data_IF_714861689947
#
_entry.id   IF_714861689947
#
_cell.length_a   1.000
_cell.length_b   1.000
_cell.length_c   1.000
_cell.angle_alpha   90.00
_cell.angle_beta   90.00
_cell.angle_gamma   90.00
#
_symmetry.space_group_name_H-M   'P 1'
#
loop_
_entity.id
_entity.type
_entity.pdbx_description
1 polymer ?
#
# COMPACT_ATOMS: atom_id res chain seq x y z
N UNK A 1 11.59 -39.77 30.09
CA UNK A 1 11.80 -39.06 29.44
C UNK A 1 10.28 -39.33 28.08
N UNK A 2 9.54 -39.17 28.13
CA UNK A 2 8.80 -39.32 26.91
C UNK A 2 7.10 -38.99 27.81
N UNK A 3 6.85 -38.23 27.83
CA UNK A 3 5.71 -37.35 27.98
C UNK A 3 5.43 -36.05 27.14
N UNK A 4 6.26 -35.53 26.17
CA UNK A 4 5.77 -34.22 25.72
C UNK A 4 5.75 -34.28 24.53
N UNK A 5 5.95 -35.41 23.57
CA UNK A 5 5.57 -35.02 22.23
C UNK A 5 4.11 -35.49 21.64
N UNK A 6 3.65 -35.61 22.65
CA UNK A 6 2.00 -36.27 21.76
C UNK A 6 0.75 -35.11 22.55
N UNK A 7 0.88 -34.08 22.88
CA UNK A 7 0.47 -33.15 23.31
C UNK A 7 0.05 -31.66 22.58
N UNK A 8 1.41 -31.31 21.88
CA UNK A 8 1.60 -30.43 20.75
C UNK A 8 0.81 -31.00 19.64
N UNK A 9 1.00 -32.12 18.83
CA UNK A 9 0.08 -32.18 17.71
C UNK A 9 -1.15 -32.56 18.06
N UNK A 10 -1.74 -32.94 19.12
CA UNK A 10 -3.29 -32.96 19.21
C UNK A 10 -4.01 -31.49 19.60
N UNK A 11 -3.28 -30.30 19.84
CA UNK A 11 -3.59 -29.14 19.56
C UNK A 11 -3.62 -28.51 18.30
N UNK A 12 -2.55 -28.86 17.36
CA UNK A 12 -2.43 -28.74 15.62
C UNK A 12 -3.48 -29.10 14.99
N UNK A 13 -3.87 -30.31 15.34
CA UNK A 13 -4.74 -31.19 14.95
C UNK A 13 -6.16 -30.42 15.32
N UNK A 14 -6.56 -30.22 16.26
CA UNK A 14 -7.89 -29.68 16.96
C UNK A 14 -8.27 -28.43 15.89
N UNK A 15 -7.26 -27.21 15.97
CA UNK A 15 -7.31 -26.59 15.41
C UNK A 15 -7.19 -26.73 13.70
N UNK A 16 -7.16 -27.72 13.00
CA UNK A 16 -7.56 -27.67 11.60
C UNK A 16 -9.22 -28.33 11.49
N UNK A 17 -9.74 -29.03 12.45
CA UNK A 17 -11.06 -29.42 12.19
C UNK A 17 -11.95 -28.36 12.63
N UNK A 18 -11.72 -27.45 13.54
CA UNK A 18 -11.94 -26.41 13.74
C UNK A 18 -12.62 -25.04 12.71
N UNK A 19 -12.33 -25.67 11.45
CA UNK A 19 -12.05 -24.70 10.34
C UNK A 19 -13.01 -24.62 9.03
N UNK A 20 -13.70 -25.86 9.45
CA UNK A 20 -14.43 -26.40 7.96
C UNK A 20 -16.13 -26.21 8.84
N UNK A 21 -16.10 -26.83 9.94
CA UNK A 21 -17.62 -27.04 10.50
C UNK A 21 -18.49 -25.42 11.47
N UNK A 22 -17.51 -24.42 11.32
CA UNK A 22 -17.48 -22.71 12.12
C UNK A 22 -17.77 -22.35 10.64
N UNK A 23 -17.83 -22.49 9.42
CA UNK A 23 -17.53 -22.42 7.85
C UNK A 23 -19.31 -22.90 7.72
N UNK A 24 -19.64 -24.03 7.89
CA UNK A 24 -21.24 -24.39 7.38
C UNK A 24 -22.59 -23.74 8.12
N UNK A 25 -22.15 -22.89 9.51
CA UNK A 25 -23.34 -22.81 10.13
C UNK A 25 -23.24 -21.36 9.65
N UNK A 26 -22.48 -20.29 9.49
CA UNK A 26 -22.80 -18.74 8.40
C UNK A 26 -23.31 -19.03 7.23
N UNK A 27 -24.05 -20.07 7.09
CA UNK A 27 -24.43 -20.59 5.19
C UNK A 27 -26.19 -20.52 5.78
N UNK A 28 -26.97 -20.66 7.51
CA UNK A 28 -27.98 -21.15 7.50
C UNK A 28 -28.86 -20.23 8.49
N UNK A 29 -28.29 -18.98 8.98
CA UNK A 29 -28.80 -18.32 10.01
C UNK A 29 -28.70 -16.72 9.64
N UNK A 30 -28.78 -16.16 7.82
CA UNK A 30 -28.63 -15.46 7.36
C UNK A 30 -29.28 -14.74 6.20
N UNK A 31 -30.69 -15.96 6.04
CA UNK A 31 -31.97 -15.35 5.46
C UNK A 31 -32.74 -14.72 5.71
N UNK A 32 -32.44 -13.05 5.72
CA UNK A 32 -34.56 -12.69 6.14
C UNK A 32 -34.15 -11.50 6.70
N UNK A 33 -33.29 -10.58 7.20
CA UNK A 33 -33.65 -9.11 7.50
C UNK A 33 -32.10 -8.64 6.26
N UNK A 34 -33.02 -7.22 5.86
CA UNK A 34 -32.68 -6.05 4.96
C UNK A 34 -32.33 -5.39 5.99
N UNK A 35 -31.26 -4.83 5.72
CA UNK A 35 -30.23 -3.79 7.16
C UNK A 35 -30.63 -2.58 6.50
N UNK A 36 -31.49 -1.82 6.59
CA UNK A 36 -32.17 -0.22 6.67
C UNK A 36 -31.34 0.93 6.48
N UNK A 37 -30.80 0.69 7.87
CA UNK A 37 -29.50 1.79 8.97
C UNK A 37 -27.90 0.94 8.19
N UNK A 38 -27.28 2.62 8.58
CA UNK A 38 -26.11 1.93 8.10
C UNK A 38 -25.13 1.27 8.71
N UNK A 39 -23.71 0.65 7.98
CA UNK A 39 -23.33 -0.33 9.43
C UNK A 39 -22.73 -0.22 10.50
N UNK A 40 -23.14 -0.39 11.46
CA UNK A 40 -22.95 0.18 12.85
C UNK A 40 -22.23 -0.64 13.56
N UNK A 41 -21.23 -0.41 14.73
CA UNK A 41 -20.53 -1.14 15.28
C UNK A 41 -20.64 -2.23 16.07
N UNK A 42 -22.20 -1.94 16.28
CA UNK A 42 -23.53 -2.94 16.93
C UNK A 42 -23.39 -4.14 16.09
N UNK A 43 -23.35 -3.93 14.73
CA UNK A 43 -23.49 -4.83 13.64
C UNK A 43 -22.54 -5.42 13.29
N UNK A 44 -21.33 -5.04 13.45
CA UNK A 44 -19.89 -5.58 13.33
C UNK A 44 -19.85 -6.81 14.44
N UNK A 45 -20.00 -6.15 16.00
CA UNK A 45 -19.93 -7.41 16.77
C UNK A 45 -20.97 -8.59 15.89
N UNK A 46 -22.23 -8.34 16.42
CA UNK A 46 -23.21 -9.59 15.60
C UNK A 46 -22.61 -10.04 14.68
N UNK A 47 -22.50 -9.74 13.86
CA UNK A 47 -21.60 -10.49 12.21
C UNK A 47 -20.51 -11.30 13.12
N UNK A 48 -19.37 -10.73 13.30
CA UNK A 48 -18.46 -11.42 13.95
C UNK A 48 -18.50 -13.00 15.04
N UNK A 49 -20.05 -12.50 16.03
CA UNK A 49 -20.18 -13.64 16.62
C UNK A 49 -21.13 -15.17 16.04
N UNK A 50 -21.82 -14.53 14.97
CA UNK A 50 -22.47 -15.34 13.76
C UNK A 50 -21.55 -15.88 13.11
N UNK A 51 -20.10 -15.31 12.52
CA UNK A 51 -19.24 -15.58 12.04
C UNK A 51 -18.42 -16.98 12.52
N UNK A 52 -17.99 -17.04 13.68
CA UNK A 52 -17.15 -17.51 14.72
C UNK A 52 -17.83 -18.49 15.20
N UNK A 53 -19.10 -19.42 15.25
CA UNK A 53 -19.54 -20.07 16.30
C UNK A 53 -19.13 -21.13 15.90
N UNK A 54 -18.68 -22.11 17.17
CA UNK A 54 -18.57 -23.52 16.48
C UNK A 54 -19.55 -24.13 16.69
N UNK A 55 -19.63 -25.35 16.41
CA UNK A 55 -21.03 -26.69 15.67
C UNK A 55 -21.71 -26.95 17.26
N UNK A 56 -21.56 -26.25 18.30
CA UNK A 56 -22.34 -26.58 19.57
C UNK A 56 -23.29 -25.89 19.48
N UNK A 57 -22.94 -24.53 18.97
CA UNK A 57 -24.08 -22.99 19.19
C UNK A 57 -25.52 -23.97 18.16
N UNK A 58 -25.07 -24.52 17.25
CA UNK A 58 -26.25 -24.80 15.83
C UNK A 58 -26.63 -26.36 16.09
N UNK A 59 -26.45 -27.21 17.19
CA UNK A 59 -27.18 -27.96 17.65
C UNK A 59 -28.29 -27.36 18.39
N UNK A 60 -27.94 -26.16 18.87
CA UNK A 60 -29.05 -25.94 19.76
C UNK A 60 -30.42 -25.25 19.30
N UNK A 61 -31.48 -25.20 19.11
CA UNK A 61 -32.89 -24.36 18.60
C UNK A 61 -32.39 -23.04 18.88
N UNK A 62 -32.68 -22.43 17.64
CA UNK A 62 -32.59 -21.17 17.05
C UNK A 62 -33.05 -19.96 18.49
N UNK A 63 -33.73 -20.18 18.82
CA UNK A 63 -33.67 -19.40 20.15
C UNK A 63 -32.79 -19.43 20.96
N UNK A 64 -31.94 -20.85 21.47
CA UNK A 64 -31.00 -20.68 22.35
C UNK A 64 -29.89 -20.31 22.12
N UNK A 65 -29.81 -20.50 20.93
CA UNK A 65 -28.50 -19.69 19.81
C UNK A 65 -28.30 -18.08 19.79
N UNK A 66 -29.35 -17.48 19.43
CA UNK A 66 -30.04 -16.45 19.68
C UNK A 66 -29.97 -16.00 20.72
N UNK A 67 -29.99 -16.29 22.34
CA UNK A 67 -30.15 -15.86 23.46
C UNK A 67 -28.45 -16.01 23.87
N UNK A 68 -27.97 -16.52 23.45
CA UNK A 68 -26.27 -16.82 23.64
C UNK A 68 -25.41 -15.68 23.12
N UNK A 69 -26.08 -15.45 21.65
CA UNK A 69 -25.66 -14.56 21.16
C UNK A 69 -25.98 -13.59 21.31
N UNK A 70 -27.03 -12.78 21.95
CA UNK A 70 -27.91 -11.71 22.97
C UNK A 70 -27.16 -11.55 24.01
N UNK A 71 -26.97 -12.85 24.74
CA UNK A 71 -25.71 -12.71 25.98
C UNK A 71 -24.01 -12.19 25.72
N UNK A 72 -23.53 -12.69 24.49
CA UNK A 72 -22.57 -12.48 24.62
C UNK A 72 -21.91 -11.19 23.64
N UNK A 73 -22.82 -10.81 22.88
CA UNK A 73 -22.69 -9.10 22.25
C UNK A 73 -22.46 -8.17 22.98
N UNK A 74 -22.84 -8.07 24.39
CA UNK A 74 -22.47 -7.31 25.25
C UNK A 74 -21.31 -7.28 25.85
N UNK A 75 -20.42 -8.33 25.46
CA UNK A 75 -18.81 -8.53 26.08
C UNK A 75 -18.09 -8.56 24.97
N UNK A 76 -18.35 -8.23 23.85
CA UNK A 76 -17.65 -7.72 22.51
C UNK A 76 -17.64 -6.70 22.03
N UNK A 77 -16.37 -5.46 21.99
CA UNK A 77 -16.93 -4.07 21.79
C UNK A 77 -16.41 -4.25 20.67
N UNK A 78 -17.11 -2.87 19.44
CA UNK A 78 -16.48 -2.84 18.11
C UNK A 78 -16.17 -1.17 17.92
N UNK A 79 -15.03 -1.08 17.45
CA UNK A 79 -14.97 0.67 17.26
C UNK A 79 -14.16 1.01 15.97
N UNK A 80 -15.19 1.80 14.84
CA UNK A 80 -14.55 1.50 13.82
C UNK A 80 -13.37 2.53 13.84
N UNK A 81 -12.32 2.26 12.41
CA UNK A 81 -11.13 3.05 11.98
C UNK A 81 -11.44 3.51 11.08
N UNK A 82 -11.82 5.13 11.72
CA UNK A 82 -12.21 6.10 10.58
C UNK A 82 -11.20 6.19 9.64
N UNK A 83 -10.22 6.52 9.45
CA UNK A 83 -9.42 6.64 8.31
C UNK A 83 -9.69 5.57 6.98
N UNK A 84 -10.18 4.95 6.81
CA UNK A 84 -10.98 4.19 6.01
C UNK A 84 -11.71 4.85 4.58
N UNK A 85 -11.42 5.25 3.90
CA UNK A 85 -11.97 5.90 2.58
C UNK A 85 -13.03 5.27 1.31
N UNK A 86 -12.62 3.89 1.25
CA UNK A 86 -13.29 3.11 0.21
C UNK A 86 -14.46 1.61 1.36
N UNK A 87 -13.92 1.38 2.35
CA UNK A 87 -14.32 0.46 2.95
C UNK A 87 -15.03 0.78 4.13
N UNK A 88 -15.62 0.03 5.30
CA UNK A 88 -15.84 0.19 6.71
C UNK A 88 -14.78 -1.04 7.41
N UNK A 89 -14.22 -0.58 8.35
CA UNK A 89 -13.05 -1.33 9.27
C UNK A 89 -13.28 -1.38 10.49
N UNK A 90 -13.14 -2.14 11.07
CA UNK A 90 -13.72 -2.40 12.62
C UNK A 90 -12.21 -2.77 13.28
N UNK A 91 -11.99 -2.49 14.03
CA UNK A 91 -11.55 -3.55 15.58
C UNK A 91 -12.26 -3.67 16.56
N UNK A 92 -12.49 -4.93 16.50
CA UNK A 92 -13.85 -5.88 17.43
C UNK A 92 -12.73 -6.68 19.00
N UNK A 93 -13.01 -6.27 19.47
CA UNK A 93 -12.29 -6.50 20.77
C UNK A 93 -12.91 -7.11 22.05
N UNK A 94 -12.29 -8.09 22.92
CA UNK A 94 -12.94 -8.29 24.17
C UNK A 94 -11.91 -8.51 25.28
N UNK A 95 -12.06 -7.92 26.23
CA UNK A 95 -11.07 -7.64 27.99
C UNK A 95 -10.72 -8.95 27.63
N UNK A 96 -9.34 -9.18 27.78
CA UNK A 96 -8.30 -10.67 27.92
C UNK A 96 -8.54 -11.66 26.81
N UNK A 97 -8.52 -11.03 25.55
CA UNK A 97 -8.61 -11.78 24.18
C UNK A 97 -8.00 -10.76 22.98
N UNK A 98 -7.08 -11.40 22.47
CA UNK A 98 -5.88 -10.47 20.86
C UNK A 98 -7.81 -10.09 20.22
N UNK A 99 -7.64 -8.45 19.67
CA UNK A 99 -8.46 -8.03 18.91
C UNK A 99 -8.49 -8.69 17.66
N UNK A 100 -9.13 -8.01 16.62
CA UNK A 100 -9.38 -8.86 15.44
C UNK A 100 -9.89 -7.21 14.56
N UNK A 101 -9.46 -7.58 13.00
CA UNK A 101 -9.77 -6.40 12.09
C UNK A 101 -10.69 -7.03 11.25
N UNK A 102 -12.10 -6.53 11.17
CA UNK A 102 -12.84 -6.50 10.18
C UNK A 102 -13.00 -5.68 9.31
N UNK A 103 -12.95 -6.20 8.27
CA UNK A 103 -13.23 -5.40 6.64
C UNK A 103 -14.08 -5.82 6.10
N UNK A 104 -15.22 -4.45 5.58
CA UNK A 104 -16.66 -4.62 4.67
C UNK A 104 -16.32 -3.74 3.80
N UNK A 105 -16.66 -4.75 2.31
CA UNK A 105 -16.82 -3.44 1.37
C UNK A 105 -18.51 -3.38 1.10
N UNK A 106 -18.65 -1.90 0.61
CA UNK A 106 -20.49 -2.40 0.27
C UNK A 106 -20.41 -1.98 -1.57
N UNK A 107 -22.09 -1.66 -1.84
CA UNK A 107 -21.71 -1.85 -3.41
C UNK A 107 -22.32 -0.28 -3.68
N UNK A 108 -20.76 0.95 -2.54
CA UNK A 108 -20.36 1.87 -3.47
C UNK A 108 -19.14 2.31 -2.48
N UNK A 109 -18.52 3.66 -2.52
CA UNK A 109 -17.67 4.72 -2.31
C UNK A 109 -18.20 4.48 -0.40
N UNK A 110 -17.36 4.72 0.61
CA UNK A 110 -18.21 4.68 1.79
C UNK A 110 -17.92 6.41 1.76
N UNK A 111 -16.94 6.89 1.17
CA UNK A 111 -16.61 8.71 1.35
C UNK A 111 -17.38 9.24 0.39
N UNK A 112 -18.17 8.65 -0.94
CA UNK A 112 -18.98 9.15 -1.46
C UNK A 112 -19.75 7.96 -1.65
N UNK A 113 -21.41 7.80 -1.18
CA UNK A 113 -22.08 6.39 -1.04
C UNK A 113 -22.98 6.70 -2.31
N UNK A 114 -23.16 7.67 -3.23
CA UNK A 114 -23.47 8.56 -4.37
C UNK A 114 -22.57 7.92 -5.99
N UNK A 115 -21.28 7.81 -4.91
CA UNK A 115 -20.53 6.64 -6.41
C UNK A 115 -20.52 5.29 -6.10
N UNK A 116 -21.41 4.66 -7.01
CA UNK A 116 -21.70 2.92 -6.97
C UNK A 116 -20.19 2.17 -7.38
N UNK A 117 -19.91 1.14 -6.34
CA UNK A 117 -18.81 -0.16 -6.43
C UNK A 117 -18.83 -1.20 -5.94
N UNK A 118 -18.46 -1.69 -6.84
CA UNK A 118 -18.74 -3.00 -6.63
C UNK A 118 -17.79 -3.87 -5.34
N UNK A 119 -18.81 -4.64 -4.96
CA UNK A 119 -18.60 -5.00 -3.23
C UNK A 119 -17.22 -5.97 -3.43
N UNK A 120 -17.29 -6.84 -4.44
CA UNK A 120 -16.72 -8.04 -5.25
C UNK A 120 -15.11 -8.00 -4.90
N UNK A 121 -14.90 -6.12 -5.27
CA UNK A 121 -13.63 -5.75 -4.94
C UNK A 121 -12.82 -6.88 -3.51
N UNK A 122 -13.67 -7.02 -2.63
CA UNK A 122 -13.15 -7.98 -1.12
C UNK A 122 -12.74 -9.23 -1.53
N UNK A 123 -13.27 -9.87 -2.57
CA UNK A 123 -13.15 -10.88 -2.89
C UNK A 123 -11.55 -10.78 -3.84
N UNK A 124 -11.39 -10.29 -4.45
CA UNK A 124 -9.86 -9.78 -4.81
C UNK A 124 -8.99 -9.39 -4.25
N UNK A 125 -9.27 -8.84 -3.06
CA UNK A 125 -8.29 -8.60 -2.24
C UNK A 125 -7.92 -9.73 -0.92
N UNK A 126 -9.26 -10.21 -0.84
CA UNK A 126 -8.91 -11.93 -0.21
C UNK A 126 -8.14 -12.79 -1.33
N UNK A 127 -8.33 -12.99 -2.68
CA UNK A 127 -7.44 -13.66 -3.64
C UNK A 127 -6.01 -12.97 -3.54
N UNK A 128 -5.57 -11.97 -3.42
CA UNK A 128 -4.38 -11.60 -3.86
C UNK A 128 -3.60 -11.89 -2.65
N UNK A 129 -4.14 -11.98 -1.03
CA UNK A 129 -3.72 -12.51 -0.13
C UNK A 129 -3.27 -13.82 -0.02
N UNK A 130 -4.25 -14.39 -0.57
CA UNK A 130 -4.05 -16.20 -0.79
C UNK A 130 -2.78 -16.20 -2.13
N UNK A 131 -3.02 -15.77 -3.24
CA UNK A 131 -1.91 -16.02 -4.63
C UNK A 131 -0.59 -15.40 -3.98
N UNK A 132 -0.73 -14.46 -3.05
CA UNK A 132 1.17 -13.77 -2.51
C UNK A 132 1.16 -14.63 -1.33
N UNK A 133 0.47 -15.07 -0.71
CA UNK A 133 0.71 -16.03 0.36
C UNK A 133 1.40 -17.19 0.11
N UNK A 134 0.93 -18.05 -1.13
CA UNK A 134 1.26 -19.35 -1.88
C UNK A 134 2.95 -18.59 -2.73
N UNK A 135 3.27 -17.67 -3.42
CA UNK A 135 4.25 -16.94 -4.16
C UNK A 135 5.02 -16.91 -2.77
N UNK A 136 4.50 -16.51 -1.60
CA UNK A 136 6.14 -16.01 -0.90
C UNK A 136 6.82 -17.32 -0.02
N UNK A 137 5.62 -18.33 0.07
CA UNK A 137 5.91 -19.33 1.13
C UNK A 137 5.25 -19.44 2.14
N UNK A 138 5.35 -19.97 3.45
CA UNK A 138 4.85 -20.08 5.09
C UNK A 138 5.27 -18.96 6.04
N UNK A 139 6.66 -19.04 5.74
CA UNK A 139 7.55 -18.18 6.73
C UNK A 139 7.35 -16.38 6.21
N UNK A 140 7.67 -16.62 4.78
CA UNK A 140 7.92 -15.02 4.46
C UNK A 140 6.14 -14.77 4.05
N UNK A 141 5.14 -14.95 4.22
CA UNK A 141 3.90 -14.91 4.01
C UNK A 141 3.69 -14.66 5.66
N UNK A 142 3.60 -15.03 6.31
CA UNK A 142 3.80 -15.15 7.89
C UNK A 142 4.62 -13.80 8.64
N UNK A 143 5.65 -14.04 7.69
CA UNK A 143 5.94 -12.17 8.21
C UNK A 143 5.72 -11.19 7.16
N UNK A 144 4.87 -11.12 6.41
CA UNK A 144 4.75 -10.19 5.56
C UNK A 144 3.42 -9.54 5.16
N UNK A 145 2.35 -10.83 5.23
CA UNK A 145 1.08 -10.39 5.53
C UNK A 145 0.50 -10.62 6.42
N UNK A 146 -0.74 -10.20 6.72
CA UNK A 146 -1.53 -10.11 8.02
C UNK A 146 -2.01 -11.66 7.97
N UNK A 147 -2.80 -12.62 9.00
CA UNK A 147 -3.24 -13.60 8.55
C UNK A 147 -4.75 -13.44 8.50
N UNK A 148 -5.01 -14.00 7.15
CA UNK A 148 -6.38 -13.91 7.45
C UNK A 148 -7.31 -15.00 8.07
N UNK A 149 -8.41 -14.98 8.20
CA UNK A 149 -9.11 -15.70 9.41
C UNK A 149 -10.26 -16.76 9.03
N UNK A 150 -10.96 -15.38 7.82
CA UNK A 150 -12.14 -15.90 7.49
C UNK A 150 -12.91 -14.87 6.52
N UNK A 151 -13.37 -15.31 5.44
CA UNK A 151 -13.93 -14.41 4.75
C UNK A 151 -15.42 -15.07 4.15
N UNK A 152 -16.30 -13.78 4.47
CA UNK A 152 -17.64 -14.25 4.10
C UNK A 152 -18.06 -13.34 3.04
N UNK A 153 -17.96 -14.53 1.65
CA UNK A 153 -18.08 -14.30 0.60
C UNK A 153 -19.56 -13.46 -0.14
N UNK A 154 -20.27 -13.60 1.16
CA UNK A 154 -21.91 -13.66 0.64
C UNK A 154 -21.98 -11.88 0.69
N UNK A 155 -21.24 -11.69 1.87
CA UNK A 155 -21.18 -10.35 2.25
C UNK A 155 -20.42 -9.39 2.33
N UNK A 156 -19.32 -9.72 1.53
CA UNK A 156 -18.11 -8.78 1.21
C UNK A 156 -17.54 -8.60 2.06
N UNK A 157 -16.99 -9.46 3.48
CA UNK A 157 -16.68 -9.25 4.86
C UNK A 157 -15.66 -10.37 5.06
N UNK A 158 -13.95 -9.33 5.41
CA UNK A 158 -13.41 -10.25 5.28
C UNK A 158 -12.31 -10.01 7.14
N UNK A 159 -12.46 -11.03 8.06
CA UNK A 159 -11.61 -11.14 9.24
C UNK A 159 -10.33 -11.43 9.06
N UNK A 160 -9.42 -10.69 9.92
CA UNK A 160 -7.93 -10.49 9.72
C UNK A 160 -7.25 -10.48 11.15
N UNK A 161 -6.46 -10.88 11.91
CA UNK A 161 -5.61 -10.68 12.65
C UNK A 161 -5.21 -9.19 13.05
N UNK A 162 -5.77 -8.53 14.01
CA UNK A 162 -5.39 -7.34 14.25
C UNK A 162 -3.98 -7.49 14.64
N UNK A 163 -2.98 -6.16 14.52
CA UNK A 163 -1.80 -5.88 14.64
C UNK A 163 -1.01 -4.75 15.34
N UNK A 164 -1.32 -5.32 16.53
CA UNK A 164 -1.97 -4.26 17.99
C UNK A 164 -0.49 -3.37 17.71
N UNK A 165 0.39 -4.10 17.65
CA UNK A 165 1.91 -3.77 17.61
C UNK A 165 2.51 -3.05 16.45
N UNK A 166 1.72 -2.81 15.47
CA UNK A 166 1.87 -1.95 14.49
C UNK A 166 1.38 -0.89 14.26
N UNK A 167 2.42 0.07 13.75
CA UNK A 167 1.67 1.51 13.21
C UNK A 167 1.78 1.64 11.44
N UNK A 168 1.22 2.53 11.03
CA UNK A 168 1.09 2.81 9.18
C UNK A 168 2.38 3.10 9.24
N UNK A 169 3.28 2.82 8.29
CA UNK A 169 4.71 3.23 7.72
C UNK A 169 4.96 4.95 7.18
N UNK A 170 3.23 5.10 6.93
CA UNK A 170 2.95 6.77 6.28
C UNK A 170 3.70 7.55 7.94
N UNK A 171 3.50 7.28 9.15
CA UNK A 171 3.65 7.86 10.37
C UNK A 171 4.76 7.48 10.67
N UNK A 172 5.78 6.65 10.40
CA UNK A 172 7.33 6.87 10.05
C UNK A 172 7.94 7.55 9.26
N UNK A 173 7.15 8.04 8.14
CA UNK A 173 7.81 8.79 7.06
C UNK A 173 7.69 10.52 7.55
N UNK A 174 6.37 11.01 7.99
CA UNK A 174 6.12 12.50 8.26
C UNK A 174 6.12 12.76 9.80
N UNK A 175 5.90 11.75 11.17
CA UNK A 175 5.72 12.03 12.12
C UNK A 175 6.71 11.64 12.96
N UNK A 176 7.80 10.26 12.80
CA UNK A 176 8.26 9.59 13.17
C UNK A 176 9.56 10.41 13.76
N UNK A 177 10.54 10.58 14.97
CA UNK A 177 12.06 11.22 14.95
C UNK A 177 12.69 9.91 14.45
N UNK A 178 11.92 8.47 14.31
CA UNK A 178 13.17 7.00 14.23
C UNK A 178 13.12 6.69 13.12
N UNK A 179 12.59 7.53 12.44
CA UNK A 179 12.28 7.59 10.23
C UNK A 179 11.87 5.73 10.27
N UNK A 180 12.60 5.74 9.28
CA UNK A 180 12.14 4.32 8.62
C UNK A 180 13.37 3.48 8.69
N UNK A 181 13.07 2.20 9.15
CA UNK A 181 14.00 1.25 9.83
C UNK A 181 14.27 0.38 8.36
N UNK A 182 15.56 0.50 8.17
CA UNK A 182 16.16 0.05 6.96
C UNK A 182 15.73 -1.65 6.39
N UNK A 183 15.74 -2.50 7.31
CA UNK A 183 15.59 -3.76 7.54
C UNK A 183 13.57 -3.85 7.04
N UNK A 184 13.22 -2.87 7.21
CA UNK A 184 11.29 -2.93 6.81
C UNK A 184 11.94 -2.65 5.36
N UNK A 185 12.67 -1.61 4.77
CA UNK A 185 12.69 -1.14 3.80
C UNK A 185 13.20 -2.27 2.65
N UNK A 186 14.27 -2.93 2.98
CA UNK A 186 14.80 -4.43 2.21
C UNK A 186 13.94 -5.09 2.51
N UNK A 187 12.97 -5.70 3.43
CA UNK A 187 11.61 -6.62 3.41
C UNK A 187 10.68 -5.92 2.62
N UNK A 188 10.42 -5.12 2.76
CA UNK A 188 9.40 -4.38 1.15
C UNK A 188 9.76 -4.20 -0.25
N UNK A 189 11.45 -4.42 -0.35
CA UNK A 189 11.93 -5.09 -1.47
C UNK A 189 12.14 -6.58 -1.79
N UNK A 190 12.34 -6.99 -0.82
CA UNK A 190 12.20 -8.08 -1.04
C UNK A 190 10.76 -8.79 -1.64
N UNK A 191 9.57 -8.41 -0.53
CA UNK A 191 8.42 -9.07 -0.88
C UNK A 191 8.16 -8.54 -2.78
N UNK A 192 8.05 -7.30 -2.71
CA UNK A 192 8.04 -6.69 -4.10
C UNK A 192 8.59 -6.92 -5.38
N UNK A 193 9.55 -7.67 -5.05
CA UNK A 193 10.53 -8.64 -6.18
C UNK A 193 10.11 -9.80 -5.76
N UNK A 194 10.08 -10.00 -5.17
CA UNK A 194 9.67 -11.98 -5.14
C UNK A 194 8.50 -12.00 -6.08
N UNK A 195 7.27 -11.04 -5.56
CA UNK A 195 5.67 -10.79 -5.88
C UNK A 195 5.98 -10.69 -7.33
N UNK A 196 6.47 -9.74 -7.96
CA UNK A 196 6.64 -9.23 -9.34
C UNK A 196 7.36 -10.11 -10.07
N UNK A 197 8.79 -10.51 -9.64
CA UNK A 197 9.64 -11.58 -10.61
C UNK A 197 8.74 -12.74 -10.40
N UNK A 198 8.12 -13.75 -9.85
CA UNK A 198 7.07 -14.99 -10.06
C UNK A 198 6.24 -14.73 -10.91
N UNK A 199 5.36 -13.75 -11.17
CA UNK A 199 4.59 -13.15 -11.78
C UNK A 199 4.54 -12.76 -12.93
N UNK A 200 5.62 -12.39 -13.20
CA UNK A 200 6.19 -11.57 -14.48
C UNK A 200 5.32 -12.11 -15.39
N UNK A 201 5.18 -11.43 -16.62
CA UNK A 201 5.14 -11.67 -18.30
C UNK A 201 6.16 -12.89 -18.62
N UNK A 202 6.23 -13.76 -19.51
CA UNK A 202 7.06 -14.42 -19.79
C UNK A 202 6.36 -14.95 -21.61
N UNK A 203 7.43 -14.84 -22.57
CA UNK A 203 7.43 -15.73 -23.60
C UNK A 203 6.24 -17.23 -23.51
N UNK A 204 5.60 -17.67 -23.95
CA UNK A 204 4.99 -18.71 -23.95
C UNK A 204 4.28 -19.27 -22.50
N UNK A 205 4.02 -18.15 -21.80
CA UNK A 205 2.61 -18.10 -20.41
C UNK A 205 1.67 -17.04 -21.23
N UNK A 206 1.39 -16.89 -21.99
CA UNK A 206 0.43 -15.85 -22.50
C UNK A 206 -0.92 -16.37 -22.06
N UNK A 207 -1.48 -17.36 -22.04
CA UNK A 207 -2.87 -17.83 -21.96
C UNK A 207 -2.98 -18.02 -20.30
N UNK A 208 -1.84 -18.27 -19.43
CA UNK A 208 -1.79 -18.35 -18.03
C UNK A 208 -1.83 -16.62 -17.74
N UNK A 209 -1.17 -16.08 -18.17
CA UNK A 209 -1.01 -14.33 -17.93
C UNK A 209 -2.17 -13.51 -18.33
N UNK A 210 -2.95 -14.27 -19.43
CA UNK A 210 -4.60 -13.44 -19.49
C UNK A 210 -5.20 -13.90 -18.57
N UNK A 211 -5.70 -15.14 -18.69
CA UNK A 211 -6.71 -15.84 -17.30
C UNK A 211 -6.10 -14.95 -15.55
N UNK A 212 -5.08 -14.76 -16.11
CA UNK A 212 -4.19 -14.11 -14.64
C UNK A 212 -4.69 -12.48 -14.24
N UNK A 213 -4.74 -11.79 -15.22
CA UNK A 213 -4.93 -10.34 -15.91
C UNK A 213 -6.68 -10.32 -15.51
N UNK A 214 -7.49 -11.29 -16.27
CA UNK A 214 -9.10 -11.34 -16.02
C UNK A 214 -9.23 -11.45 -14.93
N UNK A 215 -8.62 -12.08 -13.70
CA UNK A 215 -8.97 -12.57 -12.45
C UNK A 215 -8.63 -11.28 -11.57
N UNK A 216 -7.68 -10.42 -12.00
CA UNK A 216 -7.42 -9.20 -11.52
C UNK A 216 -7.79 -8.41 -12.26
N UNK A 217 -8.76 -8.17 -13.31
CA UNK A 217 -9.44 -7.15 -13.57
C UNK A 217 -10.29 -6.43 -12.60
N UNK A 218 -10.02 -4.97 -12.48
CA UNK A 218 -11.04 -4.15 -11.96
C UNK A 218 -10.66 -2.38 -12.02
N UNK A 219 -11.58 -2.32 -13.28
CA UNK A 219 -12.10 -1.20 -13.97
C UNK A 219 -12.48 -0.18 -13.18
N UNK A 220 -13.38 -0.38 -12.28
CA UNK A 220 -13.75 0.67 -11.38
C UNK A 220 -12.88 1.20 -10.55
N UNK A 221 -12.11 0.78 -9.61
CA UNK A 221 -11.27 0.92 -8.80
C UNK A 221 -9.97 1.84 -9.73
N UNK A 222 -10.21 1.63 -10.98
CA UNK A 222 -8.12 1.88 -11.47
C UNK A 222 -9.13 3.49 -12.28
N UNK A 223 -10.69 3.71 -12.50
CA UNK A 223 -10.97 5.00 -12.86
C UNK A 223 -10.83 6.00 -11.85
N UNK A 224 -10.33 5.59 -10.27
CA UNK A 224 -10.31 6.00 -9.57
C UNK A 224 -8.77 7.13 -9.70
N UNK A 225 -8.07 5.76 -9.75
CA UNK A 225 -6.66 6.32 -9.86
C UNK A 225 -6.23 7.16 -11.32
N UNK A 226 -7.57 6.83 -12.75
CA UNK A 226 -6.82 7.26 -13.62
C UNK A 226 -7.24 8.91 -13.64
N UNK A 227 -8.45 9.18 -12.67
CA UNK A 227 -9.33 10.88 -12.25
C UNK A 227 -7.99 11.20 -11.22
N UNK A 228 -7.79 10.75 -10.52
CA UNK A 228 -6.92 11.78 -9.49
C UNK A 228 -5.78 11.84 -9.39
N UNK A 229 -4.76 10.47 -10.65
CA UNK A 229 -3.95 10.56 -10.70
C UNK A 229 -2.96 11.43 -11.96
N UNK A 230 -3.50 10.96 -13.11
CA UNK A 230 -3.47 11.59 -14.03
C UNK A 230 -4.60 12.38 -14.79
N UNK A 231 -5.53 13.31 -14.02
CA UNK A 231 -6.10 14.24 -14.68
C UNK A 231 -6.43 14.93 -13.87
N UNK A 232 -7.12 14.88 -12.65
CA UNK A 232 -7.87 16.52 -11.63
C UNK A 232 -6.46 17.42 -11.51
N UNK A 233 -5.43 16.53 -10.57
CA UNK A 233 -4.36 16.98 -10.16
C UNK A 233 -4.01 18.38 -11.25
N UNK A 234 -3.79 17.65 -12.79
CA UNK A 234 -3.48 18.80 -13.67
C UNK A 234 -4.18 19.80 -14.40
N UNK A 235 -6.02 19.68 -13.98
CA UNK A 235 -6.71 20.38 -14.42
C UNK A 235 -6.96 21.20 -13.27
N UNK A 236 -7.32 20.80 -12.19
CA UNK A 236 -7.60 21.49 -10.68
C UNK A 236 -7.46 22.62 -9.80
N UNK A 237 -5.59 22.08 -10.10
CA UNK A 237 -4.75 23.09 -9.41
C UNK A 237 -4.07 23.76 -10.39
N UNK A 238 -3.38 25.26 -10.08
CA UNK A 238 -2.85 25.99 -10.70
C UNK A 238 -0.76 25.50 -11.23
N UNK A 239 -0.33 25.05 -9.83
CA UNK A 239 0.53 24.29 -10.26
C UNK A 239 0.56 22.74 -11.28
N UNK A 240 -0.16 22.29 -10.58
CA UNK A 240 -0.63 21.20 -11.89
C UNK A 240 -1.40 21.50 -13.69
N UNK A 241 -1.81 22.79 -13.40
CA UNK A 241 -2.25 23.32 -14.82
C UNK A 241 -1.16 23.90 -15.47
N UNK A 242 0.29 24.58 -14.94
CA UNK A 242 1.63 24.76 -15.30
C UNK A 242 2.22 23.84 -16.03
N UNK A 243 2.57 22.55 -15.45
CA UNK A 243 3.05 21.21 -15.94
C UNK A 243 2.52 20.99 -16.98
N UNK A 244 0.74 21.21 -17.18
CA UNK A 244 0.09 20.45 -18.35
C UNK A 244 0.65 21.28 -19.21
N UNK A 245 1.05 22.25 -19.49
CA UNK A 245 1.53 22.94 -20.64
C UNK A 245 2.92 22.70 -20.55
N UNK A 246 3.47 21.93 -20.18
CA UNK A 246 5.44 21.22 -20.70
C UNK A 246 4.81 20.01 -21.34
N UNK A 247 4.86 20.49 -22.46
CA UNK A 247 4.69 18.86 -23.82
C UNK A 247 5.30 17.83 -23.46
N UNK A 248 7.08 17.90 -22.84
CA UNK A 248 7.61 16.85 -22.56
C UNK A 248 7.44 16.17 -21.54
N UNK A 249 6.61 16.55 -20.54
CA UNK A 249 6.05 16.38 -19.04
C UNK A 249 4.73 15.80 -19.85
N UNK A 250 3.75 16.31 -20.05
CA UNK A 250 2.16 15.54 -20.60
C UNK A 250 2.88 14.18 -21.64
N UNK A 251 3.98 14.22 -22.06
CA UNK A 251 4.54 12.92 -23.18
C UNK A 251 4.91 11.41 -22.08
N UNK A 252 5.23 12.40 -21.14
CA UNK A 252 5.65 10.77 -19.95
C UNK A 252 4.63 10.46 -19.30
N UNK A 253 3.79 11.53 -19.01
CA UNK A 253 2.15 11.02 -18.42
C UNK A 253 1.25 10.52 -18.84
N UNK A 254 1.14 10.56 -20.52
CA UNK A 254 1.18 9.88 -21.45
C UNK A 254 1.19 8.29 -21.24
N UNK A 255 2.81 7.90 -21.36
CA UNK A 255 2.75 6.87 -21.65
C UNK A 255 3.05 6.28 -20.15
N UNK A 256 2.69 6.64 -19.58
CA UNK A 256 2.82 6.06 -17.65
C UNK A 256 1.03 5.68 -17.59
N UNK A 257 0.52 6.78 -18.41
CA UNK A 257 -1.46 6.26 -18.45
C UNK A 257 -1.03 5.05 -19.31
N UNK A 258 -1.07 5.15 -20.35
CA UNK A 258 -1.04 3.89 -21.05
C UNK A 258 0.26 2.61 -20.54
N UNK A 259 0.73 2.70 -19.82
CA UNK A 259 1.42 1.39 -19.12
C UNK A 259 0.30 0.84 -17.66
N UNK A 260 -0.30 2.03 -17.45
CA UNK A 260 -1.39 1.50 -16.46
C UNK A 260 -2.56 1.29 -17.07
N UNK A 261 -2.85 1.82 -17.91
CA UNK A 261 -4.02 1.07 -18.69
C UNK A 261 -3.60 -0.19 -19.38
N UNK A 262 -2.70 -1.17 -19.13
CA UNK A 262 -2.44 -2.48 -19.71
C UNK A 262 -1.74 -2.48 -21.49
N UNK A 263 -1.42 -1.06 -21.90
CA UNK A 263 -0.81 -0.79 -23.36
C UNK A 263 0.58 -1.02 -22.97
N UNK A 264 1.45 -1.85 -24.22
CA UNK A 264 2.75 -2.13 -24.34
C UNK A 264 3.25 -0.80 -25.49
N UNK A 265 3.83 0.08 -24.76
CA UNK A 265 4.09 1.15 -26.04
C UNK A 265 5.83 0.99 -26.25
N UNK A 266 6.62 0.32 -25.37
CA UNK A 266 8.29 -0.10 -25.74
C UNK A 266 8.47 -1.66 -26.08
N UNK A 267 9.04 -1.99 -26.74
CA UNK A 267 9.54 -3.51 -26.47
C UNK A 267 10.09 -3.73 -25.07
N UNK A 268 9.44 -4.89 -24.91
CA UNK A 268 10.09 -5.41 -23.43
C UNK A 268 9.39 -4.93 -22.54
N UNK A 269 8.50 -4.23 -22.67
CA UNK A 269 7.23 -3.82 -21.67
C UNK A 269 7.02 -5.09 -21.18
N UNK A 270 7.03 -5.11 -19.61
CA UNK A 270 6.73 -6.12 -18.72
C UNK A 270 5.45 -5.59 -17.77
N UNK A 271 4.68 -6.95 -17.31
CA UNK A 271 3.91 -6.94 -16.42
C UNK A 271 3.53 -7.79 -15.33
N UNK A 272 3.36 -7.63 -14.42
CA UNK A 272 3.39 -8.48 -13.25
C UNK A 272 2.00 -8.23 -12.37
N UNK A 273 1.97 -9.15 -11.08
CA UNK A 273 0.56 -8.88 -10.39
C UNK A 273 1.00 -8.12 -9.56
N UNK A 274 0.37 -6.79 -9.12
CA UNK A 274 0.66 -5.52 -8.47
C UNK A 274 -0.56 -5.52 -8.08
N UNK A 275 -0.09 -4.91 -6.47
CA UNK A 275 -1.08 -4.14 -5.18
C UNK A 275 -1.81 -3.24 -6.08
N UNK A 276 -1.70 -2.67 -6.87
CA UNK A 276 -2.25 -1.31 -7.47
C UNK A 276 -2.36 -0.04 -6.68
N UNK A 277 -1.94 -0.17 -5.22
CA UNK A 277 -2.01 1.37 -4.52
C UNK A 277 -0.98 0.90 -3.35
N UNK A 278 -0.03 0.36 -3.32
CA UNK A 278 1.20 0.07 -2.50
C UNK A 278 1.53 1.20 -1.80
N UNK A 279 0.87 1.94 -1.21
CA UNK A 279 1.61 3.35 -0.37
C UNK A 279 2.16 3.22 1.33
N UNK A 280 2.76 3.71 1.54
CA UNK A 280 2.89 3.60 3.31
C UNK A 280 1.78 3.69 3.79
N UNK A 281 0.90 3.96 3.66
CA UNK A 281 -0.58 3.85 4.39
C UNK A 281 -1.12 2.21 4.41
N UNK A 282 -0.78 1.49 2.99
CA UNK A 282 -0.81 0.33 2.98
C UNK A 282 -0.25 -0.74 3.42
N UNK A 283 0.71 -0.43 4.07
CA UNK A 283 2.08 -1.02 5.24
C UNK A 283 1.85 -0.47 6.70
N UNK A 284 1.96 -1.52 7.31
CA UNK A 284 2.16 -1.39 8.56
C UNK A 284 3.58 -2.06 9.31
N UNK A 285 3.91 -1.57 10.38
CA UNK A 285 5.60 -1.73 11.04
C UNK A 285 5.43 -1.77 12.28
N UNK A 286 5.93 -3.07 12.88
CA UNK A 286 5.97 -2.75 14.16
C UNK A 286 6.55 -1.85 14.74
N UNK A 287 6.85 -1.68 16.07
CA UNK A 287 7.61 -0.55 16.87
C UNK A 287 8.99 -0.48 16.94
N UNK A 288 9.40 -2.07 16.88
CA UNK A 288 10.67 -1.91 17.11
C UNK A 288 11.34 -2.08 15.42
N UNK A 289 10.36 -1.99 14.94
CA UNK A 289 10.84 -1.96 12.96
C UNK A 289 11.21 -3.07 12.42
N UNK A 290 11.11 -4.39 13.38
CA UNK A 290 11.15 -6.09 13.03
C UNK A 290 10.47 -6.92 12.23
N UNK A 291 9.06 -6.58 12.32
CA UNK A 291 7.85 -6.69 11.49
C UNK A 291 7.41 -5.77 10.18
N UNK A 292 7.01 -6.59 9.36
CA UNK A 292 6.41 -5.50 8.04
C UNK A 292 5.58 -6.44 7.56
N UNK A 293 3.91 -5.82 7.52
CA UNK A 293 2.99 -6.19 7.21
C UNK A 293 2.32 -5.24 5.71
N UNK A 294 2.15 -5.63 4.81
CA UNK A 294 1.55 -5.04 3.50
C UNK A 294 -0.07 -5.39 3.73
N UNK A 295 -0.37 -4.11 3.96
CA UNK A 295 -2.14 -4.34 3.50
C UNK A 295 -3.17 -3.92 2.53
N UNK A 296 -4.21 -4.02 2.32
CA UNK A 296 -5.02 -3.39 1.68
C UNK A 296 -5.11 -3.49 0.07
N UNK A 297 -4.82 -5.02 -0.57
CA UNK A 297 -4.80 -4.91 -1.87
C UNK A 297 -5.94 -4.91 -2.55
N UNK A 298 -6.67 -3.94 -2.33
CA UNK A 298 -7.99 -3.75 -3.33
C UNK A 298 -7.67 -3.34 -4.43
N UNK A 299 -7.18 -2.49 -4.92
CA UNK A 299 -6.47 -2.22 -6.43
C UNK A 299 -6.06 -2.92 -7.42
N UNK A 300 -5.84 -4.38 -6.60
CA UNK A 300 -4.65 -5.40 -7.24
C UNK A 300 -5.35 -5.20 -8.47
N UNK A 301 -4.03 -5.61 -9.51
CA UNK A 301 -4.37 -5.40 -11.16
C UNK A 301 -2.98 -6.22 -11.26
N UNK A 302 -3.42 -6.19 -12.73
CA UNK A 302 -1.81 -6.95 -13.43
C UNK A 302 -1.61 -6.10 -14.63
N UNK A 303 0.04 -5.54 -14.27
CA UNK A 303 0.48 -4.04 -14.79
C UNK A 303 1.48 -4.15 -14.58
N UNK A 304 2.29 -2.92 -15.17
CA UNK A 304 3.38 -2.53 -15.01
C UNK A 304 3.94 -2.76 -13.02
N UNK A 305 5.56 -3.47 -12.98
CA UNK A 305 5.78 -3.60 -11.94
C UNK A 305 6.12 -1.75 -11.24
N UNK A 306 6.54 -1.05 -11.95
CA UNK A 306 7.09 -0.46 -11.46
C UNK A 306 5.85 0.70 -11.03
N UNK A 307 4.68 0.18 -11.04
CA UNK A 307 3.48 0.75 -10.21
C UNK A 307 3.29 0.55 -8.58
N UNK A 308 3.97 0.07 -8.48
CA UNK A 308 4.02 -0.50 -6.86
C UNK A 308 5.07 -0.08 -6.37
N UNK A 309 6.47 0.12 -7.14
CA UNK A 309 7.58 0.58 -6.48
C UNK A 309 6.96 1.87 -6.13
N UNK A 310 6.56 2.57 -7.44
CA UNK A 310 6.58 3.86 -7.70
C UNK A 310 5.76 4.24 -6.35
N UNK A 311 4.37 3.88 -6.24
CA UNK A 311 3.70 3.79 -5.32
C UNK A 311 4.44 3.92 -3.59
N UNK A 312 4.96 3.14 -3.27
CA UNK A 312 5.97 2.68 -2.38
C UNK A 312 6.86 3.67 -1.78
N UNK A 313 7.76 4.18 -2.89
CA UNK A 313 8.98 5.12 -3.26
C UNK A 313 8.12 7.05 -3.23
N UNK A 314 6.84 6.74 -3.58
CA UNK A 314 6.03 8.42 -3.68
C UNK A 314 6.33 9.10 -2.08
N UNK A 315 5.77 7.97 -1.15
CA UNK A 315 5.66 8.40 0.22
C UNK A 315 7.13 8.83 1.08
N UNK A 316 8.17 8.15 1.05
CA UNK A 316 9.46 8.21 1.17
C UNK A 316 9.86 9.57 0.34
N UNK A 317 9.82 9.79 -0.62
CA UNK A 317 9.95 11.04 -1.30
C UNK A 317 8.89 12.15 -0.55
N UNK A 318 7.48 11.90 -0.42
CA UNK A 318 6.89 13.32 -0.11
C UNK A 318 7.50 13.61 1.27
N UNK A 319 7.43 12.38 2.25
CA UNK A 319 8.31 12.32 3.86
C UNK A 319 9.27 13.08 3.61
N UNK A 320 10.48 12.91 2.61
CA UNK A 320 11.96 13.25 2.51
C UNK A 320 11.42 15.16 2.41
N UNK A 321 10.96 15.73 1.58
CA UNK A 321 10.81 16.76 1.00
C UNK A 321 10.22 17.90 2.50
N UNK A 322 8.92 17.13 2.79
CA UNK A 322 8.39 17.39 4.52
C UNK A 322 9.74 17.50 5.21
N UNK A 323 10.55 16.35 5.68
CA UNK A 323 11.44 16.90 6.59
C UNK A 323 11.95 17.69 6.21
N UNK A 324 12.97 18.00 4.88
CA UNK A 324 13.83 18.78 4.62
C UNK A 324 13.38 20.61 4.59
N UNK A 325 11.86 20.61 4.28
CA UNK A 325 11.43 21.77 4.43
C UNK A 325 10.93 22.10 5.95
N UNK A 326 11.40 21.33 7.15
CA UNK A 326 10.71 21.71 8.14
C UNK A 326 12.09 21.39 9.31
N UNK A 327 12.92 21.41 8.95
CA UNK A 327 14.06 21.55 9.12
C UNK A 327 14.95 22.89 8.47
N UNK A 328 14.74 23.48 7.04
CA UNK A 328 14.43 24.70 7.25
C UNK A 328 13.97 26.02 7.80
N UNK A 329 12.45 25.66 8.12
CA UNK A 329 12.10 26.38 8.61
C UNK A 329 12.53 26.40 9.86
N UNK A 330 13.12 25.48 10.79
CA UNK A 330 12.92 25.86 11.78
C UNK A 330 14.91 26.09 12.18
N UNK A 331 15.19 26.40 11.35
CA UNK A 331 16.70 26.60 11.34
C UNK A 331 17.62 25.25 11.78
N UNK A 332 17.06 24.37 12.06
CA UNK A 332 17.59 23.34 12.43
C UNK A 332 19.03 22.94 11.62
N UNK A 333 19.85 22.96 11.83
CA UNK A 333 21.14 22.52 10.97
C UNK A 333 21.95 20.93 11.58
N UNK A 334 21.44 20.96 12.80
CA UNK A 334 21.37 19.88 13.82
C UNK A 334 22.10 18.07 13.09
N UNK A 335 23.44 18.43 12.71
CA UNK A 335 24.23 17.08 12.10
C UNK A 335 24.00 16.12 13.33
N UNK A 336 23.34 15.01 12.82
CA UNK A 336 22.98 13.65 14.51
C UNK A 336 21.45 13.56 14.15
N UNK A 337 20.95 13.39 15.23
CA UNK A 337 19.60 12.52 15.81
C UNK A 337 18.65 13.42 14.34
N UNK A 338 18.30 14.89 14.55
CA UNK A 338 17.59 15.75 13.96
C UNK A 338 17.42 15.64 11.84
N UNK A 339 18.41 15.53 11.50
CA UNK A 339 18.82 14.74 10.58
C UNK A 339 18.56 13.16 10.08
N UNK A 340 18.26 12.63 11.10
CA UNK A 340 18.12 11.06 11.04
C UNK A 340 16.99 10.33 10.68
N UNK A 341 15.80 11.18 10.56
CA UNK A 341 14.31 10.92 9.70
C UNK A 341 14.90 11.39 8.34
N UNK A 342 15.74 12.39 8.04
CA UNK A 342 15.48 12.65 6.83
C UNK A 342 16.79 11.74 5.76
N UNK A 343 17.46 11.08 6.70
CA UNK A 343 18.61 10.31 6.08
C UNK A 343 18.22 9.00 5.85
N UNK A 344 17.24 8.13 6.49
CA UNK A 344 16.68 7.14 7.17
C UNK A 344 15.58 6.87 5.68
N UNK A 345 15.01 8.36 5.14
CA UNK A 345 14.09 7.87 4.16
C UNK A 345 15.00 8.23 2.87
N UNK A 346 16.14 8.57 2.42
CA UNK A 346 16.58 8.62 1.58
C UNK A 346 17.33 7.02 1.50
N UNK A 347 17.43 6.24 2.34
CA UNK A 347 18.86 5.21 2.85
C UNK A 347 17.31 4.12 2.74
N UNK A 348 16.17 4.39 2.85
CA UNK A 348 14.90 3.59 2.70
C UNK A 348 14.55 2.82 1.27
N UNK A 349 14.63 4.70 0.36
CA UNK A 349 14.17 4.14 -0.93
C UNK A 349 15.58 3.45 -1.63
N UNK A 350 16.94 3.87 -1.17
CA UNK A 350 18.16 2.66 -1.75
C UNK A 350 17.69 0.88 -1.12
N UNK A 351 17.46 1.15 -0.13
CA UNK A 351 17.33 -0.18 0.28
C UNK A 351 16.44 -0.77 -0.52
N UNK A 352 15.26 -0.23 -0.15
CA UNK A 352 14.13 -1.09 -1.45
C UNK A 352 13.99 -1.63 -2.49
N UNK A 353 14.95 -0.18 -3.02
CA UNK A 353 15.60 -0.92 -4.61
C UNK A 353 16.39 -1.75 -4.81
N UNK A 354 17.64 -1.78 -3.77
CA UNK A 354 18.62 -3.02 -3.79
C UNK A 354 18.05 -3.95 -3.52
N UNK A 355 16.60 -4.40 -2.45
CA UNK A 355 16.57 -5.92 -2.53
C UNK A 355 15.82 -5.86 -2.99
N UNK A 356 14.80 -5.29 -4.10
CA UNK A 356 13.72 -5.40 -4.78
C UNK A 356 14.38 -5.69 -6.03
N UNK A 357 15.58 -4.98 -6.67
CA UNK A 357 16.31 -5.13 -7.93
C UNK A 357 17.10 -6.74 -7.43
N UNK A 358 17.85 -7.42 -6.24
CA UNK A 358 18.07 -8.05 -5.83
C UNK A 358 17.50 -9.80 -6.21
N UNK A 359 15.93 -9.39 -5.75
CA UNK A 359 14.78 -10.34 -5.66
C UNK A 359 14.72 -10.60 -7.40
N UNK A 360 14.74 -10.07 -8.13
CA UNK A 360 14.29 -10.02 -9.58
C UNK A 360 15.39 -10.40 -10.15
N UNK A 361 16.47 -10.29 -10.03
CA UNK A 361 17.86 -10.67 -10.66
C UNK A 361 17.51 -12.60 -10.25
N UNK A 362 17.44 -12.86 -9.13
CA UNK A 362 17.07 -13.72 -8.32
C UNK A 362 15.97 -14.84 -8.96
N UNK A 363 14.91 -14.14 -9.66
CA UNK A 363 13.65 -14.50 -10.73
C UNK A 363 14.09 -15.18 -11.39
N UNK A 364 15.43 -14.61 -11.92
CA UNK A 364 15.80 -14.88 -12.90
C UNK A 364 15.42 -13.79 -14.57
N UNK A 365 14.85 -13.10 -13.62
CA UNK A 365 14.75 -11.12 -14.83
C UNK A 365 16.15 -11.01 -15.03
N UNK A 366 15.66 -10.30 -16.27
CA UNK A 366 17.30 -9.45 -16.83
C UNK A 366 17.08 -8.12 -16.60
N UNK A 367 18.76 -7.61 -16.48
CA UNK A 367 19.26 -6.57 -16.23
C UNK A 367 18.40 -4.97 -17.13
N UNK A 368 18.17 -5.31 -18.35
CA UNK A 368 17.60 -4.26 -19.46
C UNK A 368 15.92 -4.13 -18.62
N UNK A 369 15.15 -5.11 -17.95
CA UNK A 369 14.10 -5.52 -17.57
C UNK A 369 13.66 -4.46 -16.04
N UNK A 370 14.95 -5.05 -15.45
CA UNK A 370 15.30 -4.31 -14.14
C UNK A 370 15.12 -2.80 -14.14
N UNK A 371 16.06 -2.19 -15.21
CA UNK A 371 16.71 -1.22 -14.92
C UNK A 371 15.34 -0.09 -15.64
N UNK A 372 14.05 -0.57 -16.75
CA UNK A 372 13.01 -0.18 -17.40
C UNK A 372 12.05 -0.12 -16.08
N UNK A 373 12.16 -1.29 -14.70
CA UNK A 373 10.78 -1.02 -13.95
C UNK A 373 11.45 0.04 -13.32
N UNK A 374 12.85 0.39 -12.95
CA UNK A 374 13.22 1.38 -12.04
C UNK A 374 12.75 2.98 -12.80
N UNK A 375 12.76 2.86 -14.49
CA UNK A 375 12.56 4.06 -14.81
C UNK A 375 10.93 4.31 -14.88
N UNK A 376 10.38 3.57 -14.49
CA UNK A 376 8.47 3.49 -14.47
C UNK A 376 8.76 3.81 -13.05
N UNK A 377 8.76 2.89 -12.60
CA UNK A 377 8.53 3.20 -11.08
C UNK A 377 9.30 4.56 -10.25
N UNK A 378 10.33 5.46 -11.33
CA UNK A 378 9.92 6.95 -10.77
C UNK A 378 9.05 7.38 -11.09
N UNK A 379 8.61 7.22 -12.62
CA UNK A 379 7.49 8.00 -13.22
C UNK A 379 6.29 7.96 -12.22
N UNK A 380 5.64 6.72 -11.95
CA UNK A 380 4.72 6.51 -10.63
C UNK A 380 4.66 7.41 -9.74
N UNK A 381 5.99 6.42 -9.04
CA UNK A 381 5.96 7.47 -8.11
C UNK A 381 6.06 9.14 -7.85
N UNK A 382 6.59 9.89 -8.66
CA UNK A 382 6.51 11.58 -9.60
C UNK A 382 4.42 11.91 -9.57
N UNK A 383 4.15 11.01 -10.14
CA UNK A 383 2.93 11.27 -10.32
C UNK A 383 1.96 11.27 -9.02
N UNK A 384 2.53 10.49 -8.12
CA UNK A 384 1.61 10.10 -7.31
C UNK A 384 2.04 11.37 -5.98
N UNK A 385 3.38 11.76 -6.11
CA UNK A 385 3.82 12.92 -5.54
C UNK A 385 3.25 14.05 -5.63
N UNK A 386 2.74 14.43 -7.12
CA UNK A 386 2.08 15.54 -7.70
C UNK A 386 0.76 15.45 -6.75
N UNK A 387 0.04 14.47 -7.63
CA UNK A 387 -1.45 14.23 -6.90
C UNK A 387 -1.76 14.43 -5.47
N UNK A 388 -0.78 14.16 -4.39
CA UNK A 388 -1.01 13.72 -3.44
C UNK A 388 -0.11 15.39 -2.96
N UNK A 389 0.75 16.08 -3.30
CA UNK A 389 1.00 17.20 -2.75
C UNK A 389 0.58 18.43 -3.17
N UNK A 390 -0.21 18.49 -4.40
CA UNK A 390 -1.40 19.42 -4.66
C UNK A 390 -2.96 19.31 -4.19
N UNK A 391 -2.87 18.20 -3.12
CA UNK A 391 -4.15 18.12 -2.19
C UNK A 391 -5.28 17.10 -2.70
N UNK A 392 -4.88 16.47 -3.52
CA UNK A 392 -5.92 15.33 -4.72
C UNK A 392 -5.44 13.94 -3.47
N UNK A 393 -5.09 14.05 -2.26
CA UNK A 393 -4.82 12.64 -2.02
C UNK A 393 -5.63 12.33 -0.71
N UNK A 394 -7.00 12.94 -0.56
CA UNK A 394 -7.71 13.04 0.90
C UNK A 394 -7.04 13.14 2.14
N UNK A 395 -7.01 11.81 2.76
CA UNK A 395 -5.61 11.76 4.50
C UNK A 395 -4.72 12.14 3.99
N UNK A 396 -4.13 11.62 2.71
CA UNK A 396 -2.62 12.12 2.84
C UNK A 396 -2.47 13.44 2.27
N UNK A 397 -3.20 14.53 2.17
CA UNK A 397 -2.94 15.90 2.12
C UNK A 397 -2.41 16.23 2.83
N UNK A 398 -1.22 16.98 2.39
CA UNK A 398 -0.19 17.85 3.24
C UNK A 398 -0.61 18.87 4.22
N UNK A 399 -1.83 19.26 3.65
CA UNK A 399 -2.33 20.62 4.33
C UNK A 399 -3.02 20.32 6.28
N UNK A 400 -2.78 19.18 6.01
CA UNK A 400 -3.09 18.46 7.34
C UNK A 400 -2.31 18.17 8.54
N UNK A 401 -0.72 18.67 7.72
CA UNK A 401 0.41 18.46 8.58
C UNK A 401 0.89 19.62 8.85
N UNK A 402 1.07 20.20 7.31
CA UNK A 402 1.44 21.92 7.03
C UNK A 402 0.20 23.13 7.04
N UNK A 403 0.12 23.35 8.54
CA UNK A 403 -0.90 24.35 8.70
C UNK A 403 -0.29 25.91 7.85
N UNK A 404 0.44 26.24 8.59
CA UNK A 404 1.25 27.69 7.60
C UNK A 404 1.43 27.44 6.09
N UNK A 405 0.73 28.57 5.37
CA UNK A 405 -0.02 28.40 4.22
C UNK A 405 1.54 28.69 3.18
N UNK A 406 2.82 29.43 3.92
CA UNK A 406 3.93 29.85 3.45
C UNK A 406 4.88 28.09 3.50
N UNK A 407 4.68 27.84 4.55
CA UNK A 407 5.44 26.37 4.42
C UNK A 407 4.82 25.01 3.83
N UNK A 408 3.46 25.62 3.31
CA UNK A 408 3.26 23.75 2.55
C UNK A 408 3.19 24.71 0.86
N UNK A 409 3.07 26.19 0.65
CA UNK A 409 3.66 26.09 -1.08
C UNK A 409 4.90 26.23 -0.80
N UNK A 410 6.03 26.84 -0.46
CA UNK A 410 7.71 26.01 -0.03
C UNK A 410 7.69 24.45 -0.33
N UNK A 411 6.49 23.78 0.39
CA UNK A 411 6.63 21.76 0.10
C UNK A 411 6.14 21.71 -1.28
N UNK A 412 4.89 22.04 -1.98
CA UNK A 412 4.60 21.51 -2.91
C UNK A 412 5.36 22.53 -4.22
N UNK A 413 6.34 23.62 -4.12
CA UNK A 413 7.16 23.82 -4.87
C UNK A 413 8.39 22.49 -5.06
N UNK A 414 8.70 22.43 -3.93
CA UNK A 414 9.50 21.52 -3.73
C UNK A 414 9.64 20.22 -4.45
N UNK A 415 8.53 19.87 -4.49
CA UNK A 415 7.79 18.31 -5.00
C UNK A 415 7.22 18.68 -6.41
N UNK A 416 7.20 19.58 -6.71
CA UNK A 416 6.82 19.45 -8.45
C UNK A 416 7.82 20.32 -9.22
N UNK A 417 9.13 20.63 -8.68
CA UNK A 417 10.35 20.68 -9.17
C UNK A 417 11.23 19.75 -8.93
N UNK A 418 11.28 18.63 -8.08
CA UNK A 418 11.41 17.38 -8.11
C UNK A 418 10.87 16.47 -9.09
N UNK A 419 9.42 16.12 -9.16
CA UNK A 419 8.83 15.36 -10.15
C UNK A 419 8.97 16.16 -11.33
N UNK A 420 9.20 17.05 -12.13
CA UNK A 420 9.31 17.69 -13.65
C UNK A 420 10.70 17.59 -13.78
N UNK A 421 11.85 17.31 -12.84
CA UNK A 421 13.30 16.63 -13.37
C UNK A 421 12.79 14.97 -13.21
N UNK A 422 12.77 14.60 -11.81
CA UNK A 422 12.68 13.00 -12.26
C UNK A 422 11.39 12.93 -13.48
N UNK A 423 10.74 13.16 -13.99
CA UNK A 423 9.95 12.87 -15.05
C UNK A 423 10.98 12.52 -16.19
N UNK A 424 11.68 13.72 -16.20
CA UNK A 424 12.20 13.95 -17.58
C UNK A 424 13.07 13.60 -17.70
N UNK A 425 13.77 13.42 -17.03
CA UNK A 425 15.05 12.64 -16.92
C UNK A 425 15.28 11.04 -16.47
N UNK A 426 14.14 10.46 -16.34
CA UNK A 426 14.20 8.95 -15.70
C UNK A 426 13.92 7.57 -16.40
N UNK A 427 14.68 8.27 -17.62
CA UNK A 427 14.84 6.96 -19.10
C UNK A 427 16.79 7.09 -19.12
N UNK A 428 17.04 6.17 -19.48
CA UNK A 428 18.63 6.45 -20.21
C UNK A 428 18.14 6.91 -21.65
N UNK A 429 17.53 6.93 -22.80
CA UNK A 429 17.59 7.54 -23.27
C UNK A 429 17.35 9.14 -23.63
N UNK A 430 16.86 9.25 -22.48
CA UNK A 430 16.58 10.68 -22.62
C UNK A 430 17.26 11.68 -21.33
N UNK A 431 18.29 11.23 -20.91
CA UNK A 431 18.57 11.43 -19.47
C UNK A 431 19.58 12.97 -19.89
N UNK A 432 19.13 13.72 -18.65
CA UNK A 432 19.40 15.14 -18.52
C UNK A 432 20.49 15.54 -18.19
N UNK A 433 21.59 15.03 -18.80
CA UNK A 433 23.16 15.41 -18.69
C UNK A 433 23.48 17.10 -18.51
N UNK A 434 22.81 17.26 -17.07
CA UNK A 434 22.87 18.79 -16.69
C UNK A 434 23.59 18.39 -14.92
N UNK A 435 25.12 18.34 -15.01
CA UNK A 435 26.23 18.43 -13.71
C UNK A 435 26.33 17.47 -12.71
N UNK A 436 27.13 15.93 -13.74
CA UNK A 436 27.83 15.54 -12.65
C UNK A 436 28.94 15.61 -13.80
N UNK A 437 30.30 15.69 -13.06
CA UNK A 437 31.39 15.60 -13.59
C UNK A 437 31.87 14.32 -12.60
N UNK A 438 31.51 13.36 -13.17
CA UNK A 438 32.01 11.70 -13.31
C UNK A 438 31.36 11.09 -14.10
N UNK A 439 31.62 9.89 -15.18
CA UNK A 439 30.92 9.43 -16.26
C UNK A 439 29.76 8.42 -16.18
N UNK A 440 28.47 8.78 -16.39
CA UNK A 440 27.81 7.72 -16.81
C UNK A 440 26.17 8.91 -16.73
N UNK A 441 25.40 8.02 -17.63
CA UNK A 441 23.84 8.53 -17.49
C UNK A 441 23.18 8.41 -16.20
N UNK A 442 22.97 9.23 -15.60
CA UNK A 442 22.28 8.74 -14.37
C UNK A 442 20.56 8.98 -14.57
N UNK A 443 20.08 7.81 -14.41
CA UNK A 443 19.13 7.52 -14.98
C UNK A 443 18.04 6.94 -13.68
N UNK A 444 16.09 6.59 -14.18
CA UNK A 444 15.69 5.41 -12.44
C UNK A 444 15.72 6.04 -11.34
N UNK A 445 15.99 5.02 -11.00
CA UNK A 445 16.30 5.22 -8.97
C UNK A 445 17.62 6.01 -8.77
N UNK A 446 18.38 6.21 -9.49
CA UNK A 446 19.47 6.91 -9.06
C UNK A 446 19.76 8.03 -9.22
N UNK A 447 18.86 8.40 -10.41
CA UNK A 447 18.19 9.90 -10.68
C UNK A 447 17.82 10.31 -9.39
N UNK A 448 16.31 9.80 -9.31
CA UNK A 448 15.71 10.25 -8.39
C UNK A 448 16.44 10.56 -6.85
N UNK A 449 17.32 9.24 -6.60
CA UNK A 449 18.53 9.63 -5.29
C UNK A 449 19.48 10.98 -5.74
N UNK A 450 19.85 11.09 -6.85
CA UNK A 450 20.73 12.13 -7.11
C UNK A 450 20.04 13.46 -6.58
N UNK A 451 18.58 13.75 -7.14
CA UNK A 451 18.14 14.80 -7.38
C UNK A 451 17.47 15.16 -5.91
N UNK A 452 17.35 13.94 -4.92
CA UNK A 452 16.97 14.41 -3.57
C UNK A 452 18.17 14.75 -2.82
N UNK A 453 19.49 14.55 -3.14
CA UNK A 453 20.66 14.96 -2.13
C UNK A 453 21.39 15.97 -3.15
N UNK A 454 20.95 16.54 -4.38
CA UNK A 454 20.65 17.88 -4.87
C UNK A 454 19.86 18.79 -4.02
N UNK A 455 18.54 18.71 -3.78
CA UNK A 455 17.71 19.39 -2.89
C UNK A 455 18.36 19.41 -1.49
N UNK A 456 18.69 18.73 -1.16
CA UNK A 456 19.05 18.24 0.71
C UNK A 456 20.06 19.72 0.04
N UNK A 457 21.04 19.03 -0.59
CA UNK A 457 22.38 20.21 -0.75
C UNK A 457 22.18 21.40 -0.73
N UNK A 458 21.35 22.00 -1.59
CA UNK A 458 20.83 23.19 -1.99
C UNK A 458 20.22 23.99 -0.70
N UNK A 459 19.50 23.19 0.04
CA UNK A 459 19.19 24.26 1.29
C UNK A 459 20.34 24.19 2.89
N UNK A 460 21.21 23.40 2.86
CA UNK A 460 21.98 23.12 3.46
C UNK A 460 23.29 24.09 3.02
N UNK A 461 23.55 24.77 1.30
CA UNK A 461 24.28 25.05 0.99
C UNK A 461 23.87 27.30 1.15
N UNK A 462 22.96 26.93 0.88
CA UNK A 462 22.24 28.70 0.34
C UNK A 462 22.07 29.12 2.15
N UNK A 463 22.30 27.90 3.46
CA UNK A 463 21.91 28.77 4.70
C UNK A 463 23.27 29.18 5.22
N UNK A 464 24.78 29.48 4.31
CA UNK A 464 25.84 29.83 4.45
C UNK A 464 25.66 31.29 4.50
N UNK A 465 24.81 32.61 4.54
CA UNK A 465 25.25 33.39 4.27
C UNK A 465 23.39 34.39 4.69
N UNK A 466 24.26 34.41 6.27
CA UNK A 466 23.63 35.68 7.10
C UNK A 466 24.59 35.32 8.87
N UNK A 467 24.97 36.45 8.57
CA UNK A 467 25.97 36.90 10.13
C UNK A 467 25.11 36.83 10.81
#
# INVERSE_FOLDING_TARGET
MHASAAASDSFARRCMHASAAALYVARCACDGEAWADGFAPEGASRLLLRALSPDHLLALPRCVASCLLTALVPSVAAVEIADGNVNYSFRVYRRGCRSLFLKRATGYLKWQPSMALEAERMRREVQYYRDVAQLLGEADADALLPRLLHFDERRMVVVIAFLEDHSLLIERCFASEDGVPGDAAAALGRYLGTVHGRTLERPGREAQTAERAVAYWNHALRAVQLEHVFTVCFEASERGRVLAKDAAFMSEVSELKALYLGYSLRPGDVRALCHGDLHAGSVMVSKDGGSVKVIDPEFAVWCAPGLDVGSLLFALVCGFIFRLETCRATGSRAVGTATYPLTSLREAIARVWEAYSAALTAEGVDENAVERIGEDAVGFAMLEAIRTSLGFAGARDPGRRLTDPKALERYQESVVRLARRCMLGRRADRAFSANVQDGGSVFGIDLLLAELDRAQRAIFSNTKQTP
#
